data_IF_747734751260
#
_entry.id   IF_747734751260
#
_cell.length_a   1.000
_cell.length_b   1.000
_cell.length_c   1.000
_cell.angle_alpha   90.00
_cell.angle_beta   90.00
_cell.angle_gamma   90.00
#
_symmetry.space_group_name_H-M   'P 1'
#
loop_
_entity.id
_entity.type
_entity.pdbx_description
1 polymer ?
#
# COMPACT_ATOMS: atom_id res chain seq x y z
N UNK A 1 -5.43 -23.68 7.91
CA UNK A 1 -5.05 -22.67 8.39
C UNK A 1 -5.28 -21.69 7.27
N UNK A 2 -4.65 -21.87 5.95
CA UNK A 2 -5.65 -21.12 4.65
C UNK A 2 -6.86 -20.28 5.09
N UNK A 3 -7.73 -20.46 5.94
CA UNK A 3 -8.72 -19.55 6.08
C UNK A 3 -8.13 -17.95 7.22
N UNK A 4 -7.19 -18.27 8.16
CA UNK A 4 -6.81 -17.26 8.93
C UNK A 4 -5.83 -16.61 7.56
N UNK A 5 -5.16 -17.14 6.69
CA UNK A 5 -4.16 -15.96 6.12
C UNK A 5 -4.93 -15.72 5.51
N UNK A 6 -6.18 -15.81 4.95
CA UNK A 6 -7.13 -15.40 4.18
C UNK A 6 -7.52 -13.54 4.76
N UNK A 7 -7.92 -14.10 5.85
CA UNK A 7 -9.00 -13.23 7.00
C UNK A 7 -7.66 -12.48 7.87
N UNK A 8 -6.46 -12.60 7.88
CA UNK A 8 -5.62 -11.47 7.83
C UNK A 8 -5.56 -10.91 6.69
N UNK A 9 -5.32 -11.20 5.49
CA UNK A 9 -4.65 -10.03 4.45
C UNK A 9 -6.05 -9.60 3.97
N UNK A 10 -7.26 -9.96 3.67
CA UNK A 10 -8.64 -9.23 3.68
C UNK A 10 -8.97 -7.80 4.97
N UNK A 11 -8.27 -8.09 5.84
CA UNK A 11 -8.45 -7.29 7.04
C UNK A 11 -7.57 -6.02 7.64
N UNK A 12 -6.33 -6.74 6.87
CA UNK A 12 -4.74 -5.84 7.06
C UNK A 12 -5.17 -4.52 5.59
N UNK A 13 -5.60 -5.21 4.54
CA UNK A 13 -5.94 -4.51 3.30
C UNK A 13 -6.75 -2.92 3.83
N UNK A 14 -7.49 -3.42 4.92
CA UNK A 14 -8.08 -2.16 5.50
C UNK A 14 -7.26 -0.72 6.18
N UNK A 15 -6.40 -1.64 6.95
CA UNK A 15 -4.85 -0.84 7.80
C UNK A 15 -3.90 -0.22 6.95
N UNK A 16 -3.71 -0.35 5.66
CA UNK A 16 -2.56 -0.16 4.69
C UNK A 16 -3.50 0.83 4.08
N UNK A 17 -4.77 0.89 3.97
CA UNK A 17 -5.66 2.02 2.97
C UNK A 17 -5.44 2.87 4.08
N UNK A 18 -5.92 2.89 5.17
CA UNK A 18 -6.27 4.08 6.40
C UNK A 18 -4.62 4.54 6.46
N UNK A 19 -3.81 4.26 6.70
CA UNK A 19 -2.16 4.12 6.05
C UNK A 19 -1.99 4.84 5.32
N UNK A 20 -2.68 4.74 3.87
CA UNK A 20 -1.88 5.25 3.04
C UNK A 20 -3.30 6.62 2.90
N UNK A 21 -4.57 6.70 3.05
CA UNK A 21 -4.74 7.98 3.17
C UNK A 21 -4.15 8.84 4.07
N UNK A 22 -3.82 8.47 5.28
CA UNK A 22 -3.34 9.20 6.59
C UNK A 22 -2.22 10.16 5.76
N UNK A 23 -1.28 8.77 4.76
CA UNK A 23 0.30 9.40 4.72
C UNK A 23 -0.33 10.49 3.50
N UNK A 24 -0.89 10.44 2.83
CA UNK A 24 -1.61 11.39 1.42
C UNK A 24 -1.89 12.78 2.07
N UNK A 25 -2.77 12.77 2.94
CA UNK A 25 -3.06 14.04 4.01
C UNK A 25 -2.02 14.55 4.62
N UNK A 26 -1.05 13.82 5.17
CA UNK A 26 -0.13 14.52 5.44
C UNK A 26 1.22 15.07 4.86
N UNK A 27 1.65 13.96 3.79
CA UNK A 27 2.63 14.35 2.40
C UNK A 27 2.16 15.97 1.60
N UNK A 28 0.74 15.63 1.42
CA UNK A 28 0.21 17.05 0.76
C UNK A 28 0.19 18.25 1.61
N UNK A 29 -0.39 18.23 2.82
CA UNK A 29 -0.22 19.43 3.73
C UNK A 29 1.14 19.89 4.10
N UNK A 30 1.99 18.89 4.29
CA UNK A 30 3.76 19.21 4.28
C UNK A 30 4.22 19.57 2.90
N UNK A 31 3.67 19.31 1.64
CA UNK A 31 4.32 19.73 0.74
C UNK A 31 3.48 21.12 0.19
N UNK A 32 2.02 21.21 0.86
CA UNK A 32 1.56 22.58 0.21
C UNK A 32 1.89 23.85 1.17
N UNK A 33 2.03 23.68 2.33
CA UNK A 33 2.67 24.31 3.42
C UNK A 33 4.10 24.45 3.66
N UNK A 34 4.84 24.30 2.41
CA UNK A 34 6.12 23.88 2.21
C UNK A 34 6.97 24.08 3.28
N UNK A 35 6.79 23.01 4.55
CA UNK A 35 7.48 22.33 5.49
C UNK A 35 9.00 21.98 5.45
N UNK A 36 9.89 21.98 6.37
CA UNK A 36 10.97 20.81 6.03
C UNK A 36 10.31 19.29 6.32
N UNK A 37 10.85 18.36 5.71
CA UNK A 37 10.46 17.30 5.63
C UNK A 37 10.99 16.62 7.44
N UNK A 38 9.95 16.29 7.91
CA UNK A 38 10.18 15.92 9.67
C UNK A 38 10.39 14.35 9.73
N UNK A 39 10.33 14.20 10.95
CA UNK A 39 10.39 12.90 11.62
C UNK A 39 9.10 11.71 11.38
N UNK A 40 7.93 13.00 11.59
CA UNK A 40 6.32 12.02 11.87
C UNK A 40 5.88 11.42 10.29
N UNK A 41 6.50 12.30 9.11
CA UNK A 41 6.66 12.48 7.79
C UNK A 41 7.68 10.69 7.69
N UNK A 42 8.23 10.79 7.97
CA UNK A 42 9.30 9.41 7.72
C UNK A 42 8.72 8.30 8.20
N UNK A 43 7.95 8.36 9.80
CA UNK A 43 7.64 7.28 10.15
C UNK A 43 6.31 7.38 9.82
N UNK A 44 5.63 7.68 9.03
CA UNK A 44 4.41 7.75 8.56
C UNK A 44 4.45 6.83 7.16
N UNK A 45 5.59 7.51 6.35
CA UNK A 45 5.50 6.63 5.00
C UNK A 45 6.14 5.12 5.62
N UNK A 46 7.09 5.15 6.57
CA UNK A 46 7.87 3.77 7.10
C UNK A 46 6.79 2.88 7.28
N UNK A 47 5.80 3.05 8.04
CA UNK A 47 4.51 2.37 8.62
C UNK A 47 3.64 1.98 7.27
N UNK A 48 3.23 2.55 6.63
CA UNK A 48 2.33 2.50 5.40
C UNK A 48 3.56 1.51 4.02
N UNK A 49 4.44 1.45 3.93
CA UNK A 49 5.60 0.83 3.07
C UNK A 49 5.64 -0.78 4.35
N UNK A 50 6.05 -0.46 5.84
CA UNK A 50 5.54 -1.85 6.41
C UNK A 50 4.29 -2.41 6.50
N UNK A 51 3.45 -2.11 6.43
CA UNK A 51 1.94 -2.49 6.17
C UNK A 51 1.67 -3.10 4.55
N UNK A 52 1.65 -2.44 3.72
CA UNK A 52 2.10 -2.82 2.58
C UNK A 52 2.74 -4.22 1.88
N UNK A 53 4.28 -4.38 2.64
CA UNK A 53 4.41 -5.14 2.32
C UNK A 53 4.32 -6.19 3.44
N UNK A 54 3.87 -6.48 4.53
CA UNK A 54 3.04 -7.20 5.13
C UNK A 54 2.16 -7.29 4.87
N UNK A 55 1.06 -6.72 3.75
CA UNK A 55 -0.10 -7.44 2.75
C UNK A 55 0.68 -8.10 2.23
N UNK A 56 1.22 -7.80 0.91
CA UNK A 56 1.66 -8.44 0.02
C UNK A 56 2.34 -10.00 0.42
N UNK A 57 3.25 -9.93 1.58
CA UNK A 57 3.43 -11.59 2.08
C UNK A 57 2.51 -12.14 2.91
N UNK A 58 1.14 -11.38 3.25
CA UNK A 58 0.63 -12.56 3.23
C UNK A 58 -0.44 -12.81 2.15
N UNK A 59 -0.65 -12.12 1.27
CA UNK A 59 -0.88 -12.53 -0.42
C UNK A 59 0.01 -13.49 -0.89
N UNK A 60 1.38 -13.71 -0.66
CA UNK A 60 2.09 -15.19 -1.47
C UNK A 60 1.73 -15.83 -0.43
N UNK A 61 1.37 -15.64 0.78
CA UNK A 61 0.89 -16.99 1.55
C UNK A 61 -0.52 -17.66 1.48
N UNK A 62 -1.19 -16.97 0.61
CA UNK A 62 -3.02 -17.18 0.68
C UNK A 62 -2.64 -17.71 -1.12
N UNK A 63 -1.86 -17.32 -1.99
CA UNK A 63 -1.64 -17.56 -3.23
C UNK A 63 -0.93 -19.08 -2.91
N UNK A 64 -0.17 -19.45 -2.10
CA UNK A 64 0.51 -20.83 -2.27
C UNK A 64 -0.82 -22.09 -1.71
N UNK A 65 -1.77 -21.43 -1.00
CA UNK A 65 -2.55 -22.10 -0.37
C UNK A 65 -3.76 -22.01 -1.26
N UNK A 66 -4.43 -21.43 -2.47
CA UNK A 66 -5.35 -21.36 -2.73
C UNK A 66 -5.11 -21.82 -4.43
N UNK A 67 -6.66 -21.97 -5.29
CA UNK A 67 -6.66 -22.30 -6.42
C UNK A 67 -6.36 -21.31 -7.15
N UNK A 68 -5.62 -20.68 -8.55
CA UNK A 68 -5.41 -19.19 -9.16
C UNK A 68 -6.78 -19.60 -10.61
N UNK A 69 -6.85 -18.01 -10.73
CA UNK A 69 -7.93 -17.69 -12.10
C UNK A 69 -7.42 -16.69 -12.38
N UNK A 70 -7.94 -16.34 -13.92
CA UNK A 70 -7.33 -15.32 -14.43
C UNK A 70 -7.21 -13.89 -14.00
N UNK A 71 -8.15 -13.32 -13.41
CA UNK A 71 -8.17 -12.46 -12.87
C UNK A 71 -7.43 -11.69 -11.73
N UNK A 72 -7.00 -12.94 -10.80
CA UNK A 72 -6.16 -13.05 -9.89
C UNK A 72 -4.51 -12.50 -10.13
N UNK A 73 -4.14 -12.97 -11.33
CA UNK A 73 -2.84 -12.26 -11.83
C UNK A 73 -2.98 -10.82 -11.88
N UNK A 74 -3.81 -10.44 -12.37
CA UNK A 74 -3.63 -8.35 -12.72
C UNK A 74 -3.78 -8.21 -11.25
N UNK A 75 -4.89 -8.27 -10.39
CA UNK A 75 -4.40 -8.27 -8.68
C UNK A 75 -2.98 -8.45 -7.96
N UNK A 76 -2.33 -9.96 -8.62
CA UNK A 76 -1.26 -9.48 -8.12
C UNK A 76 -0.13 -8.77 -8.28
N UNK A 77 0.03 -8.57 -9.57
CA UNK A 77 0.91 -7.36 -10.11
C UNK A 77 1.18 -6.57 -10.07
N UNK A 78 -0.08 -5.93 -9.83
CA UNK A 78 -1.12 -4.12 -8.92
C UNK A 78 -0.85 -4.41 -8.28
N UNK A 79 -0.79 -5.13 -6.99
CA UNK A 79 -0.29 -5.56 -5.64
C UNK A 79 1.46 -5.13 -5.45
N UNK A 80 1.77 -6.06 -6.30
CA UNK A 80 3.56 -6.08 -6.63
C UNK A 80 4.13 -4.64 -7.10
N UNK A 81 3.59 -3.82 -7.92
CA UNK A 81 3.71 -2.72 -8.59
C UNK A 81 3.58 -1.61 -7.26
N UNK A 82 2.65 -1.69 -6.27
CA UNK A 82 2.10 -0.76 -5.58
C UNK A 82 3.25 -0.61 -4.35
N UNK A 83 3.97 -2.22 -3.94
CA UNK A 83 5.04 -2.38 -2.91
C UNK A 83 6.31 -1.75 -3.56
N UNK A 84 6.74 -2.02 -4.87
CA UNK A 84 7.91 -1.45 -5.45
C UNK A 84 7.59 0.08 -5.39
N UNK A 85 6.75 0.74 -5.80
CA UNK A 85 6.36 2.03 -6.24
C UNK A 85 7.12 2.61 -5.06
N UNK A 86 5.86 2.54 -4.13
CA UNK A 86 5.90 2.85 -2.37
C UNK A 86 7.31 3.09 -1.77
N UNK A 87 7.69 2.01 -1.97
CA UNK A 87 9.57 1.28 -1.77
C UNK A 87 10.23 2.22 -2.36
N UNK A 88 10.38 2.03 -3.71
CA UNK A 88 11.10 2.76 -4.38
C UNK A 88 11.07 4.88 -3.77
N UNK A 89 10.44 5.12 -4.12
CA UNK A 89 9.70 6.80 -3.61
C UNK A 89 10.55 7.03 -2.97
N UNK A 90 10.10 6.09 -1.48
CA UNK A 90 10.29 6.65 0.10
C UNK A 90 11.52 6.39 0.13
N UNK A 91 12.24 5.68 -0.03
CA UNK A 91 13.75 4.90 -0.05
C UNK A 91 14.66 6.02 -0.90
N UNK A 92 14.15 6.60 -1.68
CA UNK A 92 14.80 7.39 -3.04
C UNK A 92 15.00 8.68 -1.88
N UNK A 93 13.73 9.49 -1.55
CA UNK A 93 13.31 10.26 -0.62
C UNK A 93 14.42 10.41 0.78
N UNK A 94 14.19 9.18 1.00
CA UNK A 94 15.16 9.36 2.25
C UNK A 94 16.73 9.38 2.28
N UNK A 95 17.63 9.02 1.17
CA UNK A 95 18.45 9.28 0.64
C UNK A 95 18.99 10.35 0.14
N UNK A 96 18.01 11.51 0.03
CA UNK A 96 17.79 13.02 -0.75
C UNK A 96 19.31 13.99 0.16
N UNK A 97 19.86 14.19 0.22
CA UNK A 97 20.63 15.29 1.08
C UNK A 97 19.29 16.04 2.13
N UNK A 98 18.42 16.89 1.13
CA UNK A 98 17.46 17.30 1.46
C UNK A 98 16.10 16.56 1.43
N UNK A 99 15.36 15.41 1.92
CA UNK A 99 14.40 14.72 1.87
C UNK A 99 12.66 16.11 1.70
N UNK A 100 11.82 15.54 0.96
CA UNK A 100 11.10 16.01 0.73
C UNK A 100 9.68 15.22 0.36
N UNK A 101 8.36 16.38 0.47
CA UNK A 101 7.18 15.60 0.51
C UNK A 101 6.64 14.90 -0.24
N UNK A 102 7.30 15.68 -1.82
CA UNK A 102 6.80 15.39 -3.11
C UNK A 102 7.06 13.82 -3.61
N UNK A 103 8.16 13.39 -3.17
CA UNK A 103 8.15 11.83 -3.63
C UNK A 103 7.44 10.75 -2.81
N UNK A 104 7.45 11.07 -1.62
CA UNK A 104 6.50 10.38 -0.42
C UNK A 104 5.47 10.72 -1.26
N UNK A 105 4.64 11.32 -1.43
CA UNK A 105 3.17 11.90 -1.99
C UNK A 105 2.96 11.28 -3.19
N UNK A 106 3.73 11.32 -3.76
CA UNK A 106 3.87 10.14 -5.55
C UNK A 106 4.14 9.14 -5.02
N UNK A 107 5.07 8.49 -4.39
CA UNK A 107 4.64 7.12 -4.14
C UNK A 107 3.89 6.08 -3.22
N UNK A 108 2.97 7.04 -2.15
CA UNK A 108 2.17 6.51 -1.62
C UNK A 108 0.47 6.83 -2.42
N UNK A 109 0.45 7.76 -3.28
CA UNK A 109 -0.31 8.32 -3.75
C UNK A 109 -0.87 7.09 -5.38
N UNK A 110 0.24 7.11 -6.04
CA UNK A 110 0.46 6.22 -6.85
C UNK A 110 0.05 4.36 -6.81
N UNK A 111 0.91 4.34 -5.35
CA UNK A 111 0.64 2.88 -4.95
C UNK A 111 -1.13 2.29 -4.40
N UNK A 112 -1.37 3.63 -4.11
CA UNK A 112 -2.74 3.69 -3.62
C UNK A 112 -3.77 3.23 -4.94
N UNK A 113 -3.45 3.94 -6.10
CA UNK A 113 -3.92 3.70 -7.47
C UNK A 113 -4.04 2.82 -7.60
N UNK A 114 -2.59 1.72 -7.62
CA UNK A 114 -2.49 0.39 -7.87
C UNK A 114 -3.57 -0.41 -6.92
N UNK A 115 -3.57 -0.08 -5.93
CA UNK A 115 -3.88 -1.27 -4.64
C UNK A 115 -6.03 -1.57 -5.20
N UNK A 116 -5.91 -0.05 -5.24
CA UNK A 116 -7.62 -0.09 -5.59
C UNK A 116 -7.89 -0.85 -7.11
N UNK A 117 -6.83 -0.66 -8.12
CA UNK A 117 -6.82 -0.95 -9.05
C UNK A 117 -6.66 -2.67 -9.07
N UNK A 118 -6.07 -2.94 -8.80
CA UNK A 118 -5.51 -4.22 -8.03
C UNK A 118 -7.10 -4.82 -7.56
N UNK A 119 -7.40 -4.20 -6.59
CA UNK A 119 -8.96 -4.40 -5.87
C UNK A 119 -9.94 -5.09 -7.22
N UNK A 120 -10.49 -3.84 -8.04
CA UNK A 120 -11.29 -4.00 -8.83
C UNK A 120 -10.74 -5.14 -10.26
N UNK A 121 -9.81 -5.40 -10.34
CA UNK A 121 -9.41 -6.47 -11.22
C UNK A 121 -9.90 -7.77 -10.99
N UNK A 122 -10.48 -7.72 -9.84
CA UNK A 122 -10.59 -9.26 -8.71
C UNK A 122 -12.26 -9.60 -8.77
N UNK A 123 -13.00 -7.94 -9.37
CA UNK A 123 -14.66 -7.70 -9.29
C UNK A 123 -14.79 -7.83 -7.91
N UNK A 124 -14.30 -7.05 -7.13
CA UNK A 124 -14.47 -6.84 -5.82
C UNK A 124 -14.65 -5.41 -5.17
N UNK A 125 -15.82 -4.99 -4.46
CA UNK A 125 -15.51 -3.19 -4.38
C UNK A 125 -14.51 -3.40 -3.40
N UNK A 126 -14.09 -2.45 -3.09
CA UNK A 126 -12.80 -1.23 -2.52
C UNK A 126 -13.39 -1.95 -1.18
N UNK A 127 -14.74 -1.29 -0.93
CA UNK A 127 -15.16 -2.05 0.55
C UNK A 127 -15.98 -3.36 1.19
N UNK A 128 -15.75 -3.75 0.07
CA UNK A 128 -16.60 -5.26 -0.10
C UNK A 128 -16.08 -6.02 1.19
N UNK A 129 -16.23 -6.47 3.09
CA UNK A 129 -16.15 -7.59 3.22
C UNK A 129 -16.78 -8.59 3.13
N UNK A 130 -16.16 -9.50 2.76
CA UNK A 130 -16.96 -11.07 3.07
C UNK A 130 -17.00 -11.55 4.29
N UNK A 131 -17.76 -11.12 5.35
CA UNK A 131 -17.55 -11.77 6.53
C UNK A 131 -19.51 -12.46 6.14
N UNK A 132 -19.43 -13.15 5.70
CA UNK A 132 -20.58 -14.45 5.00
C UNK A 132 -19.92 -15.66 5.48
#
# INVERSE_FOLDING_TARGET
MDRMFFYAHSGLRYLVLLAGVLAIAYFAFGFATKRPFDKGGRILGASFAGLLHLQVLLGILVLVTRFYYPALIGHIVLMVLAAVVAQVLLSVNRRRPQPGYALPLAGVGLAIVFIIGGIMAIGRGVFTTTAM
#
